data_IF_528229886673
#
_entry.id   IF_528229886673
#
_cell.length_a   1.000
_cell.length_b   1.000
_cell.length_c   1.000
_cell.angle_alpha   90.00
_cell.angle_beta   90.00
_cell.angle_gamma   90.00
#
_symmetry.space_group_name_H-M   'P 1'
#
loop_
_entity.id
_entity.type
_entity.pdbx_description
1 polymer ?
#
# COMPACT_ATOMS: atom_id res chain seq x y z
N UNK A 1 72.88 7.33 -12.48
CA UNK A 1 72.37 8.68 -12.85
C UNK A 1 70.78 8.95 -13.34
N UNK A 2 71.15 9.96 -12.91
CA UNK A 2 69.82 11.26 -12.89
C UNK A 2 68.28 10.71 -12.17
N UNK A 3 68.34 10.98 -10.76
CA UNK A 3 68.18 12.35 -9.73
C UNK A 3 66.63 12.76 -11.36
N UNK A 4 64.93 12.71 -10.45
CA UNK A 4 65.27 14.37 -10.27
C UNK A 4 64.18 13.66 -9.11
N UNK A 5 63.87 14.75 -8.35
CA UNK A 5 63.37 15.31 -7.34
C UNK A 5 62.84 17.03 -7.10
N UNK A 6 61.34 16.21 -6.24
CA UNK A 6 60.44 17.46 -6.31
C UNK A 6 59.46 17.42 -5.22
N UNK A 7 60.10 17.92 -3.55
CA UNK A 7 59.47 18.82 -2.67
C UNK A 7 58.60 18.88 -3.26
N UNK A 8 57.35 19.56 -2.03
CA UNK A 8 57.21 19.30 -0.75
C UNK A 8 56.22 20.16 -0.15
N UNK A 9 55.67 20.52 1.09
CA UNK A 9 54.82 20.53 1.76
C UNK A 9 53.37 20.57 1.49
N UNK A 10 52.66 20.18 2.99
CA UNK A 10 52.61 20.49 4.52
C UNK A 10 52.46 22.02 4.24
N UNK A 11 50.45 21.52 5.01
CA UNK A 11 49.44 22.82 6.01
C UNK A 11 48.75 21.90 6.58
N UNK A 12 49.20 22.12 8.27
CA UNK A 12 48.77 21.76 9.11
C UNK A 12 47.90 22.91 10.07
N UNK A 13 46.72 23.05 10.57
CA UNK A 13 45.87 23.72 10.86
C UNK A 13 44.50 24.13 10.50
N UNK A 14 42.94 24.06 10.71
CA UNK A 14 42.86 24.72 12.30
C UNK A 14 41.37 23.87 12.49
N UNK A 15 41.28 23.36 13.81
CA UNK A 15 39.62 23.64 14.31
C UNK A 15 38.79 24.85 14.21
N UNK A 16 37.66 24.58 14.00
CA UNK A 16 36.74 26.01 14.28
C UNK A 16 35.26 25.52 14.30
N UNK A 17 34.71 25.44 15.76
CA UNK A 17 33.02 24.75 15.32
C UNK A 17 33.02 26.49 15.35
N UNK A 18 31.75 25.99 14.99
CA UNK A 18 30.28 27.22 14.86
C UNK A 18 29.30 26.68 13.91
N UNK A 19 28.15 25.96 14.55
CA UNK A 19 27.02 26.87 15.13
C UNK A 19 25.90 26.36 14.77
N UNK A 20 24.63 25.46 15.77
CA UNK A 20 23.63 25.41 15.54
C UNK A 20 22.98 26.73 14.89
N UNK A 21 22.15 26.54 13.87
CA UNK A 21 20.84 27.78 13.60
C UNK A 21 19.64 27.52 13.59
N UNK A 22 19.08 27.11 14.21
CA UNK A 22 17.62 26.61 14.20
C UNK A 22 16.91 28.05 14.06
N UNK A 23 16.52 27.55 12.67
CA UNK A 23 15.00 28.30 12.30
C UNK A 23 13.87 28.67 13.00
N UNK A 24 13.66 29.20 13.99
CA UNK A 24 11.84 29.24 14.65
C UNK A 24 11.85 30.53 13.56
N UNK A 25 11.00 30.12 12.34
CA UNK A 25 9.59 31.32 11.98
C UNK A 25 8.69 31.79 13.09
N UNK A 26 8.63 32.59 13.77
CA UNK A 26 8.02 32.89 14.94
C UNK A 26 7.01 34.07 13.77
N UNK A 27 6.03 34.17 13.11
CA UNK A 27 5.24 34.88 12.13
C UNK A 27 3.93 35.20 13.19
N UNK A 28 4.45 36.35 13.96
CA UNK A 28 2.84 36.85 14.89
C UNK A 28 2.50 37.63 13.65
N UNK A 29 0.77 37.40 13.31
CA UNK A 29 -0.06 38.27 12.36
C UNK A 29 -1.33 38.17 13.37
N UNK A 30 -1.80 39.65 14.10
CA UNK A 30 -2.88 39.81 14.18
C UNK A 30 -4.23 39.96 13.12
N UNK A 31 -4.91 39.17 13.08
CA UNK A 31 -6.22 39.09 12.20
C UNK A 31 -7.69 39.10 12.90
N UNK A 32 -8.16 39.65 13.94
CA UNK A 32 -9.40 39.62 14.73
C UNK A 32 -10.13 39.62 13.53
N UNK A 33 -10.66 37.91 13.11
CA UNK A 33 -12.28 37.77 12.24
C UNK A 33 -12.96 36.74 13.29
N UNK A 34 -14.14 37.83 13.42
CA UNK A 34 -15.43 36.90 14.12
C UNK A 34 -16.20 36.52 13.28
N UNK A 35 -16.04 34.90 13.18
CA UNK A 35 -16.86 34.09 12.28
C UNK A 35 -17.21 33.05 13.33
N UNK A 36 -18.27 32.98 13.28
CA UNK A 36 -19.41 32.49 13.98
C UNK A 36 -19.10 30.72 13.70
N UNK A 37 -18.49 29.83 14.23
CA UNK A 37 -17.97 28.37 14.00
C UNK A 37 -19.14 27.60 14.33
N UNK A 38 -20.16 27.76 13.55
CA UNK A 38 -21.21 26.73 13.83
C UNK A 38 -20.34 25.34 13.77
N UNK A 39 -20.35 24.27 15.46
CA UNK A 39 -19.99 23.31 15.24
C UNK A 39 -21.07 22.29 14.61
N UNK A 40 -20.02 21.71 14.13
CA UNK A 40 -20.81 20.49 13.33
C UNK A 40 -21.14 19.53 14.17
N UNK A 41 -22.19 18.65 13.96
CA UNK A 41 -22.37 17.52 15.26
C UNK A 41 -21.70 16.37 15.15
N UNK A 42 -20.98 16.16 16.43
CA UNK A 42 -20.41 15.07 15.80
C UNK A 42 -21.86 13.64 16.99
N UNK A 43 -21.80 12.90 15.91
CA UNK A 43 -23.03 11.80 15.45
C UNK A 43 -21.97 11.07 15.98
N UNK A 44 -22.00 10.17 17.66
CA UNK A 44 -21.54 9.07 17.79
C UNK A 44 -22.38 7.91 16.94
N UNK A 45 -21.77 7.55 15.71
CA UNK A 45 -22.03 6.02 15.33
C UNK A 45 -21.75 4.92 16.41
N UNK A 46 -22.73 4.13 16.96
CA UNK A 46 -23.46 3.22 17.29
C UNK A 46 -22.64 1.94 16.83
N UNK A 47 -22.38 0.64 17.98
CA UNK A 47 -21.60 -0.17 17.34
C UNK A 47 -22.32 -1.02 16.83
N UNK A 48 -23.81 -0.91 16.78
CA UNK A 48 -24.50 -1.85 15.54
C UNK A 48 -25.11 -1.12 14.32
N UNK A 49 -24.31 -0.22 14.03
CA UNK A 49 -24.37 0.55 12.91
C UNK A 49 -22.85 0.50 12.00
N UNK A 50 -22.27 -0.28 12.93
CA UNK A 50 -20.54 -0.46 12.68
C UNK A 50 -20.58 -1.85 12.25
N UNK A 51 -22.00 -2.65 12.34
CA UNK A 51 -21.36 -4.29 12.07
C UNK A 51 -22.54 -4.23 10.74
N UNK A 52 -23.62 -3.15 10.73
CA UNK A 52 -24.59 -3.16 9.37
C UNK A 52 -23.98 -2.99 7.66
N UNK A 53 -23.65 -4.01 6.98
CA UNK A 53 -23.08 -4.07 6.10
C UNK A 53 -22.70 -2.70 5.40
N UNK A 54 -20.95 -2.21 5.77
CA UNK A 54 -20.61 -0.82 5.31
C UNK A 54 -20.45 -0.89 3.81
N UNK A 55 -20.69 0.61 3.33
CA UNK A 55 -20.46 0.28 1.86
C UNK A 55 -19.74 1.66 1.63
N UNK A 56 -18.87 1.46 0.55
CA UNK A 56 -17.59 2.70 0.15
C UNK A 56 -18.52 2.75 -1.30
N UNK A 57 -17.98 4.26 -1.50
CA UNK A 57 -17.75 4.16 -2.98
C UNK A 57 -16.25 3.34 -3.81
N UNK A 58 -16.83 2.25 -3.98
CA UNK A 58 -16.19 1.67 -4.28
C UNK A 58 -15.00 1.89 -5.50
N UNK A 59 -13.45 1.32 -5.99
CA UNK A 59 -12.88 1.44 -6.86
C UNK A 59 -12.91 0.61 -8.07
N UNK A 60 -14.18 -0.11 -7.58
CA UNK A 60 -14.25 -1.57 -8.21
C UNK A 60 -15.26 -1.34 -9.67
N UNK A 61 -14.98 -0.94 -11.10
CA UNK A 61 -15.68 -0.40 -12.11
C UNK A 61 -15.86 -1.86 -12.67
N UNK A 62 -17.26 -2.45 -13.30
CA UNK A 62 -17.60 -3.73 -14.40
C UNK A 62 -17.62 -3.12 -15.50
N UNK A 63 -17.14 -4.05 -16.18
CA UNK A 63 -17.80 -4.33 -18.24
C UNK A 63 -19.44 -4.79 -18.04
N UNK A 64 -20.25 -5.31 -18.92
CA UNK A 64 -21.50 -6.04 -19.03
C UNK A 64 -21.03 -6.73 -18.82
N UNK A 65 -19.58 -7.60 -19.49
CA UNK A 65 -19.95 -9.01 -18.67
C UNK A 65 -19.32 -9.42 -17.61
N UNK A 66 -19.00 -8.66 -17.08
CA UNK A 66 -19.07 -8.59 -15.27
C UNK A 66 -17.78 -8.52 -14.87
N UNK A 67 -16.66 -8.07 -15.88
CA UNK A 67 -15.09 -8.18 -15.66
C UNK A 67 -14.81 -7.21 -15.18
N UNK A 68 -13.85 -7.01 -13.94
CA UNK A 68 -13.24 -5.80 -13.19
C UNK A 68 -12.74 -5.12 -14.44
N UNK A 69 -12.81 -3.50 -14.63
CA UNK A 69 -12.60 -3.08 -15.52
C UNK A 69 -10.33 -2.78 -14.48
N UNK A 70 -9.48 -2.59 -14.96
CA UNK A 70 -7.98 -1.99 -14.65
C UNK A 70 -8.59 -0.65 -14.34
N UNK A 71 -8.46 -0.45 -12.71
CA UNK A 71 -7.76 0.67 -12.24
C UNK A 71 -6.97 1.33 -13.02
N UNK A 72 -6.42 2.52 -13.76
CA UNK A 72 -5.84 3.01 -14.44
C UNK A 72 -4.76 3.73 -13.04
N UNK A 73 -5.25 4.40 -12.68
CA UNK A 73 -4.18 5.52 -11.36
C UNK A 73 -4.09 4.60 -10.36
N UNK A 74 -4.05 3.05 -10.51
CA UNK A 74 -4.22 2.76 -8.54
C UNK A 74 -2.46 2.88 -8.01
N UNK A 75 -1.61 3.35 -9.07
CA UNK A 75 -0.40 3.30 -8.07
C UNK A 75 -0.26 4.86 -7.31
N UNK A 76 -1.39 5.75 -7.78
CA UNK A 76 -1.77 6.69 -6.35
C UNK A 76 -2.56 6.41 -5.43
N UNK A 77 -3.35 5.32 -5.32
CA UNK A 77 -3.37 4.53 -4.53
C UNK A 77 -2.89 4.52 -3.25
N UNK A 78 -3.29 4.30 -1.76
CA UNK A 78 -2.63 4.01 -0.49
C UNK A 78 -2.16 2.75 -0.89
N UNK A 79 -0.87 2.62 -0.82
CA UNK A 79 0.43 1.95 -0.66
C UNK A 79 -0.12 1.30 0.68
N UNK A 80 -0.42 -0.23 0.94
CA UNK A 80 -0.04 -0.92 2.42
C UNK A 80 1.23 -1.30 2.58
N UNK A 81 1.69 -1.96 1.99
CA UNK A 81 2.80 -2.87 2.24
C UNK A 81 3.55 -3.63 0.75
N UNK A 82 4.75 -4.33 1.43
CA UNK A 82 5.51 -4.74 -0.05
C UNK A 82 6.80 -5.99 0.75
N UNK A 83 5.60 -7.27 0.96
CA UNK A 83 6.38 -8.53 1.11
C UNK A 83 6.74 -8.68 -0.07
N UNK A 84 8.05 -9.81 -0.06
CA UNK A 84 8.77 -10.21 -1.11
C UNK A 84 8.85 -11.54 -0.69
N UNK A 85 8.64 -12.96 -1.72
CA UNK A 85 9.36 -14.05 -1.94
C UNK A 85 9.81 -14.38 -3.14
N UNK A 86 11.35 -13.86 -2.91
CA UNK A 86 11.99 -14.47 -3.88
C UNK A 86 12.39 -15.26 -4.72
N UNK A 87 12.73 -15.68 -5.92
CA UNK A 87 12.88 -17.35 -6.47
C UNK A 87 13.73 -18.34 -5.94
N UNK A 88 14.87 -17.12 -5.41
CA UNK A 88 16.55 -17.96 -4.45
C UNK A 88 15.84 -18.38 -3.25
N UNK A 89 14.83 -17.73 -2.47
CA UNK A 89 14.66 -18.64 -1.53
C UNK A 89 13.52 -19.61 -1.63
N UNK A 90 13.22 -19.79 -2.78
CA UNK A 90 11.88 -20.69 -3.01
C UNK A 90 12.03 -21.67 -4.38
N UNK A 91 12.98 -22.53 -3.90
CA UNK A 91 13.39 -23.64 -4.90
C UNK A 91 13.66 -22.94 -6.79
N UNK A 92 14.24 -21.45 -6.64
CA UNK A 92 14.48 -20.73 -8.20
C UNK A 92 12.73 -20.48 -8.20
N UNK A 93 11.64 -20.97 -8.14
CA UNK A 93 10.32 -20.51 -8.66
C UNK A 93 9.55 -20.39 -7.14
N UNK A 94 9.49 -18.73 -6.85
CA UNK A 94 8.48 -18.41 -6.10
C UNK A 94 7.21 -18.49 -6.86
N UNK A 95 6.47 -18.98 -6.27
CA UNK A 95 4.39 -18.83 -6.58
C UNK A 95 3.96 -17.30 -7.24
N UNK A 96 4.63 -16.49 -6.56
CA UNK A 96 3.92 -14.69 -7.10
C UNK A 96 5.61 -14.18 -6.95
N UNK A 97 6.15 -14.68 -7.47
CA UNK A 97 7.31 -13.75 -8.04
C UNK A 97 7.44 -12.27 -7.90
N UNK A 98 8.33 -11.18 -7.79
CA UNK A 98 8.84 -11.63 -6.25
C UNK A 98 7.95 -10.41 -5.22
N UNK A 99 8.57 -9.17 -5.84
CA UNK A 99 8.02 -8.12 -4.22
C UNK A 99 6.66 -8.34 -4.92
N UNK A 100 5.74 -7.80 -3.45
CA UNK A 100 4.23 -7.90 -4.15
C UNK A 100 3.87 -6.19 -3.53
N UNK A 101 3.95 -5.08 -4.27
CA UNK A 101 3.81 -3.77 -3.65
C UNK A 101 1.92 -4.07 -3.77
N UNK A 102 1.43 -3.84 -2.61
CA UNK A 102 -0.19 -3.82 -2.23
C UNK A 102 -0.56 -2.33 -2.66
N UNK A 103 -1.31 -2.14 -2.76
CA UNK A 103 -2.14 -0.86 -2.54
C UNK A 103 -3.80 -1.10 -2.40
N UNK A 104 -4.72 -0.09 -0.90
CA UNK A 104 -5.79 -0.52 -1.20
C UNK A 104 -6.65 1.07 -1.69
N UNK A 105 -7.53 0.99 -2.30
CA UNK A 105 -8.49 2.06 -2.96
C UNK A 105 -8.89 3.29 -1.82
N UNK A 106 -8.74 4.80 -2.30
CA UNK A 106 -8.88 5.54 -1.02
C UNK A 106 -9.79 5.60 0.68
N UNK A 107 -11.00 5.40 -0.54
CA UNK A 107 -12.18 4.79 0.09
C UNK A 107 -12.74 4.16 1.11
N UNK A 108 -12.04 3.01 0.72
CA UNK A 108 -11.70 1.50 1.42
C UNK A 108 -10.72 1.93 2.44
N UNK A 109 -9.80 2.81 2.42
CA UNK A 109 -8.63 2.85 3.72
C UNK A 109 -9.16 3.67 4.68
N UNK A 110 -9.91 5.10 3.85
CA UNK A 110 -10.42 5.76 4.76
C UNK A 110 -11.71 5.25 5.97
N UNK A 111 -12.50 4.44 5.36
CA UNK A 111 -13.22 3.28 6.23
C UNK A 111 -12.62 2.22 7.12
N UNK A 112 -11.44 1.49 6.67
CA UNK A 112 -10.74 0.62 7.50
C UNK A 112 -10.05 1.77 8.60
N UNK A 113 -9.91 2.78 8.34
CA UNK A 113 -8.93 3.80 9.35
C UNK A 113 -9.51 4.16 10.18
N UNK A 114 -11.27 4.72 10.43
CA UNK A 114 -12.17 4.96 11.21
C UNK A 114 -13.17 3.34 11.78
N UNK A 115 -12.61 2.19 11.14
CA UNK A 115 -13.69 1.05 12.03
C UNK A 115 -12.75 -0.32 11.96
N UNK A 116 -11.46 -0.10 11.36
CA UNK A 116 -10.90 -1.11 11.33
C UNK A 116 -11.32 -2.31 10.83
N UNK A 117 -12.63 -2.15 9.91
CA UNK A 117 -12.72 -3.28 9.14
C UNK A 117 -12.96 -3.02 7.37
N UNK A 118 -12.92 -3.85 6.83
CA UNK A 118 -12.66 -4.00 5.45
C UNK A 118 -14.59 -3.78 4.65
N UNK A 119 -14.82 -2.97 4.40
CA UNK A 119 -16.24 -2.33 3.59
C UNK A 119 -16.73 -2.97 2.31
N UNK A 120 -18.05 -3.57 2.20
CA UNK A 120 -18.28 -4.02 0.72
C UNK A 120 -18.00 -2.58 -0.34
N UNK A 121 -17.43 -2.74 -1.22
CA UNK A 121 -16.76 -2.08 -2.51
C UNK A 121 -15.39 -1.84 -1.95
N UNK A 122 -14.81 -2.68 -0.95
CA UNK A 122 -13.01 -2.66 -1.13
C UNK A 122 -12.60 -3.48 -2.32
N UNK A 123 -11.14 -2.53 -2.77
CA UNK A 123 -10.26 -2.87 -3.73
C UNK A 123 -8.86 -2.80 -3.49
N UNK A 124 -8.59 -3.96 -3.40
CA UNK A 124 -7.03 -4.39 -3.29
C UNK A 124 -6.36 -4.80 -4.14
N UNK A 125 -5.46 -4.15 -5.17
CA UNK A 125 -4.41 -4.48 -5.66
C UNK A 125 -3.06 -4.61 -5.45
N UNK A 126 -2.47 -6.18 -6.43
CA UNK A 126 -1.15 -6.72 -5.68
C UNK A 126 -0.45 -6.47 -6.82
N UNK A 127 0.87 -5.90 -7.16
CA UNK A 127 1.45 -5.55 -8.12
C UNK A 127 2.85 -6.26 -8.24
N UNK A 128 3.21 -7.28 -8.82
CA UNK A 128 4.27 -8.12 -8.92
C UNK A 128 5.40 -7.16 -9.42
N UNK A 129 6.54 -7.35 -8.71
CA UNK A 129 7.70 -7.10 -9.07
C UNK A 129 8.92 -7.67 -8.88
N UNK A 130 9.98 -7.58 -10.08
CA UNK A 130 11.24 -8.79 -9.99
C UNK A 130 12.18 -7.78 -8.74
N UNK A 131 13.11 -9.44 -8.80
CA UNK A 131 14.23 -8.67 -7.67
C UNK A 131 15.20 -7.63 -9.23
N UNK A 132 15.57 -6.32 -8.75
CA UNK A 132 16.52 -6.27 -10.13
C UNK A 132 17.90 -6.18 -9.54
N UNK A 133 18.23 -6.57 -8.24
CA UNK A 133 19.61 -6.71 -7.78
C UNK A 133 19.03 -7.04 -6.17
N UNK A 134 20.70 -7.44 -5.69
CA UNK A 134 20.78 -7.96 -4.33
C UNK A 134 21.38 -7.17 -3.54
N UNK A 135 22.20 -6.19 -4.35
CA UNK A 135 23.17 -5.46 -3.23
C UNK A 135 23.19 -4.24 -3.80
N UNK A 136 23.14 -2.86 -3.03
CA UNK A 136 22.99 -1.74 -3.74
C UNK A 136 23.70 -0.74 -2.45
N UNK A 137 24.32 0.67 -3.01
CA UNK A 137 24.93 1.47 -1.96
C UNK A 137 24.79 1.51 -0.41
N UNK A 138 23.08 0.90 -0.17
CA UNK A 138 22.60 1.04 1.01
C UNK A 138 22.98 -0.50 1.46
N UNK A 139 23.82 -1.30 0.92
CA UNK A 139 24.02 -2.47 1.73
C UNK A 139 23.62 -4.01 1.06
N UNK A 140 23.54 -4.79 1.50
CA UNK A 140 22.88 -6.53 0.68
C UNK A 140 21.32 -6.01 0.80
N UNK A 141 20.54 -6.88 0.24
CA UNK A 141 18.94 -7.26 0.33
C UNK A 141 18.75 -7.45 -1.23
N UNK A 142 17.33 -7.08 -1.35
CA UNK A 142 16.63 -7.59 -2.36
C UNK A 142 16.11 -5.80 -2.73
N UNK A 143 16.45 -5.87 -3.82
CA UNK A 143 15.70 -3.83 -4.70
C UNK A 143 14.96 -4.50 -5.46
N UNK A 144 13.85 -3.75 -5.93
CA UNK A 144 12.97 -3.94 -6.91
C UNK A 144 13.43 -3.99 -8.45
N UNK A 145 13.11 -4.36 -9.26
CA UNK A 145 13.60 -4.34 -10.82
C UNK A 145 11.82 -4.09 -11.26
N UNK A 146 11.97 -4.66 -12.74
CA UNK A 146 11.14 -4.77 -14.00
C UNK A 146 9.34 -5.16 -12.98
N UNK A 147 7.88 -4.67 -13.18
CA UNK A 147 7.28 -5.10 -13.37
C UNK A 147 6.87 -6.36 -13.91
N UNK A 148 5.99 -6.99 -13.09
CA UNK A 148 5.63 -8.35 -13.78
C UNK A 148 4.48 -9.01 -13.54
N UNK A 149 3.28 -8.79 -12.92
CA UNK A 149 1.77 -8.87 -13.14
C UNK A 149 0.79 -8.31 -12.15
N UNK A 150 -0.15 -7.99 -12.63
CA UNK A 150 -1.00 -7.03 -11.38
C UNK A 150 -2.48 -8.30 -11.29
N UNK A 151 -3.04 -7.95 -9.91
CA UNK A 151 -4.12 -9.09 -9.35
C UNK A 151 -4.84 -8.38 -8.56
N UNK A 152 -6.25 -8.39 -8.70
CA UNK A 152 -7.15 -7.53 -7.58
C UNK A 152 -8.30 -8.78 -6.47
N UNK A 153 -8.09 -7.98 -5.87
CA UNK A 153 -9.62 -8.79 -4.93
C UNK A 153 -10.31 -7.79 -4.64
N UNK A 154 -11.70 -7.77 -4.59
CA UNK A 154 -13.04 -6.80 -4.32
C UNK A 154 -13.73 -7.51 -3.41
N UNK A 155 -14.55 -7.14 -2.26
CA UNK A 155 -15.41 -7.03 -1.41
C UNK A 155 -16.64 -6.22 -1.80
N UNK A 156 -17.81 -7.42 -1.78
CA UNK A 156 -18.92 -7.25 -2.73
C UNK A 156 -20.07 -8.36 -2.35
N UNK A 157 -20.44 -8.14 -0.84
CA UNK A 157 -21.12 -9.15 -0.80
C UNK A 157 -22.36 -9.44 -1.35
N UNK A 158 -22.91 -8.67 -1.91
CA UNK A 158 -24.09 -8.63 -2.52
C UNK A 158 -23.88 -9.11 -4.35
N UNK A 159 -22.93 -8.50 -4.66
CA UNK A 159 -22.20 -9.16 -6.07
C UNK A 159 -21.43 -10.68 -6.22
N UNK A 160 -20.93 -10.91 -4.98
CA UNK A 160 -20.20 -12.29 -4.91
C UNK A 160 -20.82 -13.16 -3.76
N UNK A 161 -22.13 -13.09 -3.44
CA UNK A 161 -22.77 -13.89 -2.43
C UNK A 161 -22.29 -15.20 -2.50
N UNK A 162 -21.98 -16.03 -3.96
CA UNK A 162 -21.79 -17.13 -3.88
C UNK A 162 -20.10 -17.05 -3.49
N UNK A 163 -19.49 -16.33 -2.94
CA UNK A 163 -17.81 -16.09 -2.35
C UNK A 163 -18.18 -16.21 -1.15
N UNK A 164 -17.14 -16.90 -0.62
CA UNK A 164 -16.61 -16.90 0.81
C UNK A 164 -16.10 -15.46 1.23
N UNK A 165 -16.75 -14.84 2.35
CA UNK A 165 -16.78 -13.75 2.95
C UNK A 165 -16.50 -12.41 1.71
N UNK A 166 -17.51 -12.87 0.57
CA UNK A 166 -17.88 -11.79 -0.35
C UNK A 166 -17.15 -11.40 -1.25
N UNK A 167 -15.74 -12.13 -1.19
CA UNK A 167 -14.54 -11.75 -1.84
C UNK A 167 -14.31 -12.42 -2.94
N UNK A 168 -14.29 -11.81 -4.43
CA UNK A 168 -13.53 -12.36 -5.73
C UNK A 168 -11.95 -11.58 -6.31
N UNK A 169 -11.27 -12.69 -6.72
CA UNK A 169 -10.08 -12.70 -7.29
C UNK A 169 -10.19 -12.28 -9.07
N UNK A 170 -9.22 -11.13 -9.36
CA UNK A 170 -9.29 -11.08 -10.56
C UNK A 170 -7.84 -10.99 -11.17
N UNK A 171 -7.12 -11.12 -11.77
CA UNK A 171 -6.47 -11.05 -13.08
C UNK A 171 -6.24 -9.94 -14.29
N UNK A 172 -5.34 -9.36 -14.15
CA UNK A 172 -4.99 -8.58 -15.46
C UNK A 172 -3.86 -8.92 -16.36
N UNK A 173 -3.18 -10.06 -16.07
CA UNK A 173 -1.86 -10.71 -16.83
C UNK A 173 -0.83 -9.91 -16.72
N UNK A 174 0.33 -9.90 -17.50
CA UNK A 174 1.90 -9.76 -17.10
C UNK A 174 1.97 -8.13 -17.63
N UNK A 175 3.11 -7.81 -16.86
CA UNK A 175 3.86 -6.60 -17.66
C UNK A 175 4.66 -7.11 -18.94
N UNK A 176 4.72 -5.30 -19.67
CA UNK A 176 3.93 -4.28 -19.63
C UNK A 176 2.47 -4.17 -20.15
N UNK A 177 2.07 -4.80 -20.56
CA UNK A 177 0.49 -4.69 -20.93
C UNK A 177 -0.34 -5.40 -20.09
N UNK A 178 -0.78 -4.79 -19.00
CA UNK A 178 -1.88 -5.75 -18.50
C UNK A 178 -2.80 -5.34 -19.25
N UNK A 179 -3.99 -6.54 -19.19
CA UNK A 179 -5.37 -5.96 -19.69
C UNK A 179 -5.97 -4.98 -19.13
N UNK A 180 -7.20 -4.62 -19.98
CA UNK A 180 -7.74 -3.79 -19.08
C UNK A 180 -8.89 -3.80 -18.73
N UNK A 181 -9.45 -5.66 -18.65
CA UNK A 181 -10.06 -5.77 -18.24
C UNK A 181 -9.85 -7.21 -17.21
N UNK A 182 -10.00 -7.24 -16.59
CA UNK A 182 -9.52 -8.73 -15.36
C UNK A 182 -10.84 -9.72 -15.16
N UNK A 183 -10.42 -11.12 -15.44
CA UNK A 183 -11.42 -12.02 -15.33
C UNK A 183 -11.50 -12.59 -14.08
N UNK A 184 -12.44 -13.09 -13.42
CA UNK A 184 -12.76 -13.40 -12.26
C UNK A 184 -11.97 -14.91 -12.06
N UNK A 185 -11.36 -15.07 -11.05
CA UNK A 185 -10.68 -16.34 -10.78
C UNK A 185 -11.73 -17.44 -10.38
N UNK A 186 -11.41 -18.07 -10.59
CA UNK A 186 -12.16 -19.62 -9.37
C UNK A 186 -11.85 -19.50 -8.73
N UNK A 187 -12.78 -19.60 -7.62
CA UNK A 187 -13.06 -19.96 -5.87
C UNK A 187 -11.82 -20.59 -5.26
N UNK A 188 -11.85 -21.81 -5.70
CA UNK A 188 -10.60 -22.04 -5.58
C UNK A 188 -8.46 -22.00 -5.65
N UNK A 189 -9.23 -21.20 -6.49
CA UNK A 189 -7.77 -20.88 -6.74
C UNK A 189 -6.94 -19.96 -5.79
N UNK A 190 -7.73 -18.99 -5.33
CA UNK A 190 -7.61 -17.87 -4.44
C UNK A 190 -8.29 -17.51 -3.05
N UNK A 191 -9.28 -18.06 -2.58
CA UNK A 191 -10.21 -18.08 -1.48
C UNK A 191 -9.76 -19.05 -0.66
N UNK A 192 -9.89 -19.90 -1.23
CA UNK A 192 -8.69 -21.38 -0.38
C UNK A 192 -7.66 -20.91 0.75
N UNK A 193 -7.03 -20.23 -0.14
CA UNK A 193 -5.15 -19.98 1.06
C UNK A 193 -5.79 -18.23 0.98
N UNK A 194 -6.45 -17.74 0.93
CA UNK A 194 -7.23 -16.74 1.50
C UNK A 194 -8.17 -16.39 2.97
N UNK A 195 -8.44 -17.90 2.95
CA UNK A 195 -9.71 -17.94 4.09
C UNK A 195 -9.03 -17.94 5.40
N UNK A 196 -7.25 -18.72 4.84
CA UNK A 196 -6.85 -18.59 6.75
C UNK A 196 -5.71 -17.23 6.76
N UNK A 197 -6.12 -16.03 6.21
CA UNK A 197 -5.69 -15.41 6.38
C UNK A 197 -6.22 -14.59 7.86
N UNK A 198 -4.91 -13.70 8.38
CA UNK A 198 -5.45 -13.15 9.76
C UNK A 198 -6.48 -12.00 10.13
N UNK A 199 -7.05 -11.60 8.58
CA UNK A 199 -8.39 -10.62 8.81
C UNK A 199 -9.33 -11.12 7.87
N UNK A 200 -10.31 -10.59 7.80
CA UNK A 200 -11.14 -11.32 6.51
C UNK A 200 -10.61 -11.68 5.00
N UNK A 201 -10.11 -12.49 4.97
CA UNK A 201 -9.25 -13.10 3.66
C UNK A 201 -8.11 -11.82 3.50
N UNK A 202 -7.38 -10.56 4.34
CA UNK A 202 -6.31 -10.24 3.82
C UNK A 202 -5.43 -10.47 5.05
N UNK A 203 -4.53 -10.33 4.42
CA UNK A 203 -2.95 -11.14 5.03
C UNK A 203 -2.09 -9.58 5.80
N UNK A 204 -3.67 -9.22 6.77
CA UNK A 204 -2.83 -7.63 7.21
C UNK A 204 -2.07 -8.00 8.34
N UNK A 205 -0.99 -8.73 9.19
CA UNK A 205 -0.35 -9.08 9.37
C UNK A 205 1.45 -8.58 8.51
N UNK A 206 1.09 -8.59 7.11
CA UNK A 206 2.44 -8.36 6.21
C UNK A 206 1.99 -7.15 6.07
N UNK A 207 1.09 -6.13 6.38
CA UNK A 207 0.60 -4.69 6.11
C UNK A 207 0.61 -3.82 7.27
N UNK A 208 1.83 -3.44 7.07
CA UNK A 208 1.82 -1.76 8.69
C UNK A 208 1.17 -0.79 8.41
N UNK A 209 1.28 -0.38 7.28
CA UNK A 209 -0.08 0.71 7.49
C UNK A 209 -1.80 0.63 7.57
N UNK A 210 -1.80 -0.66 7.19
CA UNK A 210 -3.57 -1.25 7.78
C UNK A 210 -3.13 -0.80 9.15
N UNK A 211 -2.39 -1.98 9.96
CA UNK A 211 -1.91 -2.29 11.57
C UNK A 211 -2.32 -1.01 11.74
N UNK A 212 -1.25 0.16 11.67
CA UNK A 212 -1.48 0.97 12.27
C UNK A 212 -2.68 1.82 12.17
N UNK A 213 -3.39 1.90 11.27
CA UNK A 213 -4.78 2.42 10.80
C UNK A 213 -5.95 1.78 11.83
N UNK A 214 -5.61 0.86 11.98
CA UNK A 214 -6.97 0.17 12.78
C UNK A 214 -6.33 0.24 14.48
N UNK A 215 -5.00 0.05 14.48
CA UNK A 215 -4.74 0.51 16.19
C UNK A 215 -5.46 2.11 16.76
N UNK A 216 -5.17 2.83 15.50
CA UNK A 216 -5.85 4.57 15.68
C UNK A 216 -7.44 4.68 15.40
N UNK A 217 -7.85 3.27 15.12
CA UNK A 217 -9.68 3.40 15.21
C UNK A 217 -10.05 3.13 16.60
N UNK A 218 -8.90 1.72 16.77
CA UNK A 218 -9.50 0.95 18.54
C UNK A 218 -9.10 2.19 19.02
N UNK A 219 -8.46 2.87 19.58
CA UNK A 219 -8.14 3.94 20.46
C UNK A 219 -8.99 5.10 20.60
N UNK A 220 -10.06 4.63 20.14
CA UNK A 220 -10.95 6.14 19.79
C UNK A 220 -12.13 5.64 20.83
#
# INVERSE_FOLDING_TARGET
>A
MMRHNRNLMGATSLLAGTAFASLLLSGCGTGANTGTSTEAPKTKVTAAERDSGMKVKSGANYNEQGELRRPQDYREWVFVGAPVTPNDLNDGKAAFPEFHNVYIDPASYAAYKQTGKFADGTVILKELVSVGSKRMDSGNGYFQGEFVSLEAMVKDSRRFDDEPGGWAFFRFGEAPDYATVGTRMKTESCNACHSGANEDYVFTHTYPVLRAAKHAATAK
#
